data_IF_319268178218
#
_entry.id   IF_319268178218
#
_cell.length_a   1.000
_cell.length_b   1.000
_cell.length_c   1.000
_cell.angle_alpha   90.00
_cell.angle_beta   90.00
_cell.angle_gamma   90.00
#
_symmetry.space_group_name_H-M   'P 1'
#
loop_
_entity.id
_entity.type
_entity.pdbx_description
1 polymer ?
#
# COMPACT_ATOMS: atom_id res chain seq x y z
N UNK A 1 14.43 -28.70 -54.97
CA UNK A 1 13.48 -28.34 -53.91
C UNK A 1 13.06 -29.46 -52.71
N UNK A 2 13.87 -29.34 -51.58
CA UNK A 2 14.01 -30.08 -50.69
C UNK A 2 12.88 -30.93 -50.06
N UNK A 3 12.96 -31.85 -49.77
CA UNK A 3 12.27 -32.98 -48.95
C UNK A 3 11.28 -32.41 -47.97
N UNK A 4 10.30 -33.55 -48.47
CA UNK A 4 8.96 -33.27 -47.73
C UNK A 4 9.20 -34.23 -46.43
N UNK A 5 8.88 -33.22 -45.09
CA UNK A 5 8.59 -33.67 -43.96
C UNK A 5 7.49 -33.92 -43.04
N UNK A 6 7.21 -35.46 -43.05
CA UNK A 6 5.98 -36.14 -42.63
C UNK A 6 5.88 -35.22 -41.30
N UNK A 7 4.38 -35.79 -40.38
CA UNK A 7 4.04 -36.47 -39.35
C UNK A 7 4.03 -36.07 -38.35
N UNK A 8 2.73 -35.34 -37.54
CA UNK A 8 1.50 -36.34 -36.47
C UNK A 8 2.41 -36.40 -35.27
N UNK A 9 1.97 -34.89 -34.25
CA UNK A 9 1.23 -35.77 -32.93
C UNK A 9 0.38 -35.58 -32.25
N UNK A 10 -0.94 -35.20 -31.92
CA UNK A 10 -2.11 -34.81 -31.30
C UNK A 10 -1.67 -35.23 -29.87
N UNK A 11 -2.37 -34.36 -29.38
CA UNK A 11 -2.59 -34.83 -27.80
C UNK A 11 -1.70 -34.43 -26.79
N UNK A 12 -1.64 -33.85 -25.43
CA UNK A 12 -2.44 -34.44 -24.32
C UNK A 12 -2.74 -33.07 -23.65
N UNK A 13 -4.19 -32.38 -23.41
CA UNK A 13 -4.27 -31.84 -22.23
C UNK A 13 -3.82 -32.20 -21.25
N UNK A 14 -3.38 -30.88 -20.86
CA UNK A 14 -2.52 -31.41 -19.35
C UNK A 14 -3.93 -30.05 -18.31
N UNK A 15 -4.88 -30.90 -18.65
CA UNK A 15 -6.23 -30.27 -17.28
C UNK A 15 -5.34 -31.30 -15.92
N UNK A 16 -4.70 -30.83 -15.51
CA UNK A 16 -4.01 -30.96 -13.68
C UNK A 16 -4.43 -29.91 -12.70
N UNK A 17 -5.52 -30.99 -12.07
CA UNK A 17 -6.10 -29.92 -10.98
C UNK A 17 -5.03 -28.69 -9.68
N UNK A 18 -6.09 -27.63 -9.65
CA UNK A 18 -5.64 -26.65 -8.86
C UNK A 18 -4.84 -26.83 -7.33
N UNK A 19 -4.08 -25.88 -7.26
CA UNK A 19 -5.16 -24.97 -6.26
C UNK A 19 -4.41 -23.50 -6.68
N UNK A 20 -5.96 -23.24 -7.23
CA UNK A 20 -5.92 -21.77 -5.90
C UNK A 20 -4.68 -20.42 -5.70
N UNK A 21 -3.82 -20.77 -6.75
CA UNK A 21 -2.48 -19.53 -5.87
C UNK A 21 -2.74 -18.36 -6.26
N UNK A 22 -4.12 -17.61 -6.22
CA UNK A 22 -4.38 -16.45 -6.48
C UNK A 22 -4.34 -15.13 -5.29
N UNK A 23 -3.80 -15.80 -3.87
CA UNK A 23 -3.75 -14.73 -2.74
C UNK A 23 -2.30 -13.93 -2.46
N UNK A 24 -1.44 -15.03 -2.65
CA UNK A 24 -0.16 -14.34 -2.07
C UNK A 24 0.36 -13.18 -2.58
N UNK A 25 0.19 -12.78 -4.18
CA UNK A 25 0.90 -11.58 -4.73
C UNK A 25 0.01 -10.54 -4.31
N UNK A 26 -1.30 -10.77 -3.58
CA UNK A 26 -2.04 -9.64 -3.29
C UNK A 26 -2.03 -8.97 -1.74
N UNK A 27 -1.65 -10.20 -1.19
CA UNK A 27 -1.42 -10.47 0.62
C UNK A 27 -0.20 -9.08 0.67
N UNK A 28 1.36 -9.52 -0.41
CA UNK A 28 2.47 -9.34 -0.75
C UNK A 28 2.72 -7.74 -1.28
N UNK A 29 1.31 -7.70 -1.82
CA UNK A 29 1.50 -6.12 -2.12
C UNK A 29 0.80 -4.94 -1.34
N UNK A 30 -0.58 -5.72 -0.59
CA UNK A 30 -0.98 -5.26 0.53
C UNK A 30 -0.23 -4.76 1.46
N UNK A 31 1.14 -5.67 2.14
CA UNK A 31 2.25 -4.91 3.05
C UNK A 31 2.80 -4.03 2.45
N UNK A 32 2.98 -3.93 0.97
CA UNK A 32 4.66 -3.20 0.54
C UNK A 32 3.67 -1.63 0.39
N UNK A 33 2.03 -2.04 0.04
CA UNK A 33 1.16 -0.40 0.23
C UNK A 33 0.99 0.06 1.59
N UNK A 34 0.79 -1.00 2.24
CA UNK A 34 0.86 -0.59 4.14
C UNK A 34 1.84 0.49 4.04
N UNK A 35 3.28 -0.51 4.13
CA UNK A 35 4.50 -0.08 4.47
C UNK A 35 4.69 1.27 3.68
N UNK A 36 4.10 1.60 2.66
CA UNK A 36 4.78 2.82 1.89
C UNK A 36 3.82 4.20 2.56
N UNK A 37 2.90 3.38 2.60
CA UNK A 37 2.23 4.76 3.07
C UNK A 37 2.48 4.99 4.74
N UNK A 38 2.92 4.17 5.72
CA UNK A 38 3.16 4.18 6.86
C UNK A 38 4.82 4.77 6.86
N UNK A 39 5.55 4.87 5.58
CA UNK A 39 6.96 5.04 5.77
C UNK A 39 6.54 6.88 5.32
N UNK A 40 5.20 7.25 4.33
CA UNK A 40 4.90 8.69 3.93
C UNK A 40 4.26 9.16 5.30
N UNK A 41 3.87 8.86 6.28
CA UNK A 41 3.16 9.46 7.33
C UNK A 41 4.19 9.85 8.32
N UNK A 42 5.02 8.66 8.73
CA UNK A 42 6.36 8.99 9.63
C UNK A 42 7.28 9.83 9.08
N UNK A 43 7.62 9.75 7.67
CA UNK A 43 8.24 11.08 6.92
C UNK A 43 7.42 12.78 7.30
N UNK A 44 5.92 12.33 6.82
CA UNK A 44 5.43 13.46 6.91
C UNK A 44 6.12 14.37 8.55
N UNK A 45 5.15 13.56 9.75
CA UNK A 45 5.57 14.22 11.09
C UNK A 45 7.17 14.68 11.27
N UNK A 46 7.81 13.29 10.64
CA UNK A 46 9.60 14.04 10.97
C UNK A 46 9.65 15.42 10.47
N UNK A 47 9.58 15.62 9.21
CA UNK A 47 9.67 16.86 8.39
C UNK A 47 8.97 17.84 9.70
N UNK A 48 7.37 17.47 9.92
CA UNK A 48 7.04 18.59 11.00
C UNK A 48 7.55 18.86 12.23
N UNK A 49 7.97 17.86 12.31
CA UNK A 49 9.02 18.13 13.65
C UNK A 49 10.09 19.25 13.79
N UNK A 50 11.43 19.29 12.24
CA UNK A 50 12.13 19.94 12.33
C UNK A 50 11.53 21.15 11.88
N UNK A 51 10.49 21.58 11.57
CA UNK A 51 10.26 22.55 11.41
C UNK A 51 10.41 23.24 9.57
N UNK A 52 10.82 21.85 8.64
CA UNK A 52 10.60 21.92 7.22
C UNK A 52 8.91 21.93 6.72
N UNK A 53 7.85 21.58 7.25
CA UNK A 53 7.09 21.79 6.77
C UNK A 53 5.98 22.91 7.83
N UNK A 54 5.48 23.77 7.02
CA UNK A 54 4.25 24.28 8.09
C UNK A 54 3.13 23.56 8.42
N UNK A 55 2.70 24.18 9.41
CA UNK A 55 1.22 23.36 10.13
C UNK A 55 0.46 23.22 9.12
N UNK A 56 0.22 23.73 8.01
CA UNK A 56 -0.79 23.87 6.85
C UNK A 56 -0.68 22.89 6.16
N UNK A 57 1.08 22.54 5.58
CA UNK A 57 1.47 21.80 4.23
C UNK A 57 1.35 20.55 5.06
N UNK A 58 1.82 20.60 6.28
CA UNK A 58 2.16 18.88 6.96
C UNK A 58 0.70 18.21 7.17
N UNK A 59 -0.21 18.85 7.55
CA UNK A 59 -1.99 18.91 7.86
C UNK A 59 -2.98 18.13 6.31
N UNK A 60 -2.35 19.09 5.46
CA UNK A 60 -2.94 18.62 3.65
C UNK A 60 -2.16 17.36 3.57
N UNK A 61 -0.87 17.14 4.04
CA UNK A 61 -0.23 16.32 3.58
C UNK A 61 -0.85 15.03 4.19
N UNK A 62 -0.87 14.51 5.58
CA UNK A 62 -1.09 13.93 6.40
C UNK A 62 -2.68 13.74 5.48
N UNK A 63 -3.81 14.55 5.34
CA UNK A 63 -4.91 14.49 4.89
C UNK A 63 -4.94 13.54 3.63
N UNK A 64 -4.47 14.21 2.33
CA UNK A 64 -4.15 12.71 1.32
C UNK A 64 -3.88 11.84 1.49
N UNK A 65 -2.55 11.38 2.04
CA UNK A 65 -2.60 10.17 2.73
C UNK A 65 -3.20 9.06 3.52
N UNK A 66 -4.07 10.09 4.22
CA UNK A 66 -4.87 9.23 4.86
C UNK A 66 -6.34 9.04 4.14
N UNK A 67 -6.66 9.86 2.94
CA UNK A 67 -7.62 9.14 2.33
C UNK A 67 -6.95 8.14 1.07
N UNK A 68 -5.80 8.26 0.72
CA UNK A 68 -4.86 7.50 0.35
C UNK A 68 -4.95 6.02 0.80
N UNK A 69 -4.58 6.03 2.06
CA UNK A 69 -4.80 4.52 3.15
C UNK A 69 -6.31 4.49 3.07
N UNK A 70 -7.03 5.09 3.15
CA UNK A 70 -8.65 4.68 3.25
C UNK A 70 -8.97 4.46 2.13
N UNK A 71 -8.49 4.66 0.68
CA UNK A 71 -9.49 4.84 -0.44
C UNK A 71 -8.46 3.52 -1.31
N UNK A 72 -7.48 3.36 -1.14
CA UNK A 72 -6.17 2.72 -1.68
C UNK A 72 -6.33 1.28 -1.34
N UNK A 73 -6.31 1.05 0.20
CA UNK A 73 -5.26 -0.19 0.67
C UNK A 73 -6.51 -0.85 1.79
N UNK A 74 -6.98 0.24 2.74
CA UNK A 74 -7.81 -0.67 3.79
C UNK A 74 -8.14 -0.66 5.12
N UNK A 75 -9.53 0.74 4.40
CA UNK A 75 -10.74 0.98 5.04
C UNK A 75 -10.36 1.83 6.41
N UNK A 76 -11.17 1.76 7.21
CA UNK A 76 -11.18 3.06 8.33
C UNK A 76 -10.25 2.31 9.39
N UNK A 77 -10.35 1.21 9.69
CA UNK A 77 -9.48 0.21 10.97
C UNK A 77 -8.14 1.12 10.87
N UNK A 78 -7.53 0.94 9.49
CA UNK A 78 -5.97 0.54 9.34
C UNK A 78 -5.74 2.08 9.19
N UNK A 79 -6.34 3.12 8.94
CA UNK A 79 -5.81 3.98 9.01
C UNK A 79 -6.04 4.62 10.09
N UNK A 80 -7.36 4.63 11.29
CA UNK A 80 -6.63 4.31 12.87
C UNK A 80 -5.59 4.00 13.14
N UNK A 81 -4.98 2.67 12.91
CA UNK A 81 -3.89 1.98 13.30
C UNK A 81 -2.47 2.59 12.85
N UNK A 82 -2.51 2.88 11.43
CA UNK A 82 -1.70 3.97 11.16
C UNK A 82 -0.86 5.34 11.96
N UNK A 83 -2.07 5.90 12.43
CA UNK A 83 -1.82 6.78 13.18
C UNK A 83 -0.82 6.95 14.50
N UNK A 84 -0.87 5.53 14.89
CA UNK A 84 0.19 4.61 15.83
C UNK A 84 1.37 5.25 16.09
N UNK A 85 1.81 4.82 15.22
CA UNK A 85 3.43 4.71 15.34
C UNK A 85 4.29 6.07 14.64
N UNK A 86 3.64 6.74 14.07
CA UNK A 86 4.23 7.79 13.06
C UNK A 86 3.89 8.76 14.75
N UNK A 87 2.78 9.16 15.51
CA UNK A 87 2.66 9.59 17.14
C UNK A 87 3.52 9.22 17.77
N UNK A 88 3.53 8.18 18.55
CA UNK A 88 4.82 7.55 19.28
C UNK A 88 6.18 8.11 18.94
N UNK A 89 6.17 8.22 17.93
CA UNK A 89 7.40 8.96 17.43
C UNK A 89 8.07 9.89 17.34
N UNK A 90 6.55 11.12 17.28
CA UNK A 90 6.60 12.24 17.08
C UNK A 90 5.17 12.49 17.59
N UNK A 91 5.18 12.98 19.09
CA UNK A 91 4.21 13.14 19.24
C UNK A 91 3.44 14.67 19.22
N UNK A 92 4.40 15.75 18.50
CA UNK A 92 4.41 16.67 18.04
C UNK A 92 3.49 16.83 17.09
N UNK A 93 3.76 15.85 16.21
CA UNK A 93 2.73 15.85 14.92
C UNK A 93 1.01 15.71 15.46
N UNK A 94 1.10 15.30 16.83
CA UNK A 94 -0.86 15.31 17.02
C UNK A 94 -1.36 16.69 16.52
N UNK A 95 -0.47 17.85 16.63
CA UNK A 95 -1.60 18.96 16.31
C UNK A 95 -1.71 19.23 15.60
N UNK A 96 -1.28 18.79 14.33
CA UNK A 96 -1.42 18.99 12.89
C UNK A 96 -2.50 17.39 12.38
N UNK A 97 -2.50 16.71 13.00
CA UNK A 97 -3.58 15.34 12.45
C UNK A 97 -4.79 15.79 12.01
N UNK A 98 -4.87 15.72 10.54
CA UNK A 98 -6.55 16.14 10.58
C UNK A 98 -7.69 15.35 10.98
N UNK A 99 -8.93 16.16 11.54
CA UNK A 99 -10.00 15.06 12.12
C UNK A 99 -10.63 14.29 11.63
N UNK A 100 -10.26 12.90 11.60
CA UNK A 100 -11.16 11.84 10.85
C UNK A 100 -12.32 12.38 11.00
N UNK A 101 -12.47 12.19 9.46
CA UNK A 101 -13.95 12.57 9.15
C UNK A 101 -15.16 11.92 9.47
N UNK A 102 -16.12 12.56 9.90
CA UNK A 102 -17.38 11.96 9.95
C UNK A 102 -17.92 11.29 8.85
#
# INVERSE_FOLDING_TARGET
MRVVLSSLLAATAFFGNAPLMAVPLLDELEIELRGEAQGWLNATCTYYDIGWLSDEQASQALRRLLVRIKGDFLGDDLARQAKKIPLERSPGCQAIWPATGK
#
